data_IF_062530620120
#
_entry.id   IF_062530620120
#
_cell.length_a   1.000
_cell.length_b   1.000
_cell.length_c   1.000
_cell.angle_alpha   90.00
_cell.angle_beta   90.00
_cell.angle_gamma   90.00
#
_symmetry.space_group_name_H-M   'P 1'
#
loop_
_entity.id
_entity.type
_entity.pdbx_description
1 polymer ?
#
# COMPACT_ATOMS: atom_id res chain seq x y z
N UNK A 1 4.12 -7.54 -1.05
CA UNK A 1 3.08 -8.47 -1.77
C UNK A 1 2.21 -8.75 -1.74
N UNK A 2 1.25 -8.22 -0.04
CA UNK A 2 -0.54 -8.24 -0.24
C UNK A 2 -1.20 -7.25 -0.83
N UNK A 3 -2.34 -7.58 -1.79
CA UNK A 3 -3.14 -6.56 -2.60
C UNK A 3 -4.64 -7.08 -1.93
N UNK A 4 -5.19 -5.81 -1.10
CA UNK A 4 -6.44 -6.03 -0.19
C UNK A 4 -7.45 -5.75 -1.38
N UNK A 5 -7.44 -4.76 -2.98
CA UNK A 5 -8.68 -4.54 -3.52
C UNK A 5 -8.24 -5.48 -4.59
N UNK A 6 -7.71 -6.25 -5.39
CA UNK A 6 -7.62 -6.59 -6.65
C UNK A 6 -8.13 -7.95 -7.09
N UNK A 7 -8.50 -8.63 -7.75
CA UNK A 7 -9.19 -9.54 -8.59
C UNK A 7 -8.51 -10.21 -9.35
N UNK A 8 -8.48 -11.87 -9.62
CA UNK A 8 -7.86 -12.49 -10.16
C UNK A 8 -7.53 -12.16 -11.61
N UNK A 9 -8.05 -11.42 -12.40
CA UNK A 9 -7.53 -10.82 -13.82
C UNK A 9 -6.29 -9.46 -13.41
N UNK A 10 -6.87 -8.65 -12.88
CA UNK A 10 -6.15 -7.84 -12.37
C UNK A 10 -4.69 -8.47 -11.24
N UNK A 11 -4.64 -9.23 -10.68
CA UNK A 11 -3.35 -9.79 -10.31
C UNK A 11 -2.52 -10.82 -11.78
N UNK A 12 -2.97 -11.22 -12.69
CA UNK A 12 -2.69 -11.75 -13.61
C UNK A 12 -2.02 -10.61 -14.75
N UNK A 13 -2.86 -9.49 -14.81
CA UNK A 13 -1.97 -8.76 -15.53
C UNK A 13 -0.79 -7.62 -14.92
N UNK A 14 -1.09 -7.66 -13.53
CA UNK A 14 -0.04 -6.85 -12.79
C UNK A 14 1.09 -7.94 -12.85
N UNK A 15 1.22 -9.11 -12.95
CA UNK A 15 2.25 -10.38 -12.16
C UNK A 15 2.60 -10.48 -13.99
N UNK A 16 2.07 -10.51 -15.05
CA UNK A 16 2.81 -10.45 -16.50
C UNK A 16 3.18 -9.05 -16.71
N UNK A 17 2.95 -8.12 -16.57
CA UNK A 17 2.73 -6.86 -17.12
C UNK A 17 4.39 -6.43 -16.22
N UNK A 18 4.04 -6.24 -15.10
CA UNK A 18 5.68 -6.06 -14.24
C UNK A 18 6.33 -7.09 -13.00
N UNK A 19 5.51 -8.13 -13.03
CA UNK A 19 6.47 -9.40 -12.77
C UNK A 19 7.92 -9.62 -14.08
N UNK A 20 8.58 -10.84 -12.90
CA UNK A 20 9.39 -12.08 -14.04
C UNK A 20 8.87 -13.35 -13.22
N UNK A 21 9.01 -14.16 -13.95
CA UNK A 21 8.72 -15.70 -13.71
C UNK A 21 9.38 -15.48 -11.90
N UNK A 22 8.80 -16.24 -10.80
CA UNK A 22 8.97 -16.47 -9.53
C UNK A 22 8.33 -15.20 -8.54
N UNK A 23 7.83 -14.18 -9.70
CA UNK A 23 7.05 -12.75 -9.06
C UNK A 23 5.68 -13.76 -8.42
N UNK A 24 5.64 -13.79 -7.26
CA UNK A 24 4.55 -13.29 -6.57
C UNK A 24 3.20 -12.26 -5.56
N UNK A 25 2.40 -12.45 -5.95
CA UNK A 25 1.31 -11.96 -4.96
C UNK A 25 0.21 -12.18 -3.89
N UNK A 26 -0.04 -11.91 -3.06
CA UNK A 26 -1.30 -12.57 -2.22
C UNK A 26 -2.46 -11.36 -2.29
N UNK A 27 -3.37 -11.89 -2.54
CA UNK A 27 -5.02 -11.53 -2.10
C UNK A 27 -5.85 -11.98 -1.68
N UNK A 28 -7.29 -11.57 -1.00
CA UNK A 28 -8.45 -11.65 -0.32
C UNK A 28 -9.07 -12.34 -1.52
N UNK A 29 -9.57 -13.94 -1.76
CA UNK A 29 -10.24 -14.63 -2.61
C UNK A 29 -11.77 -13.95 -2.86
N UNK A 30 -12.09 -13.81 -3.88
CA UNK A 30 -13.52 -13.21 -4.48
C UNK A 30 -14.61 -14.28 -4.34
N UNK A 31 -13.81 -15.33 -4.90
CA UNK A 31 -14.60 -17.08 -4.78
C UNK A 31 -15.03 -17.35 -3.67
N UNK A 32 -14.71 -17.55 -2.92
CA UNK A 32 -14.71 -17.82 -1.19
C UNK A 32 -14.48 -16.85 -0.65
N UNK A 33 -15.30 -15.70 -0.02
CA UNK A 33 -15.08 -14.73 1.09
C UNK A 33 -14.46 -15.63 2.19
N UNK A 34 -13.43 -14.50 2.98
CA UNK A 34 -12.80 -15.45 4.59
C UNK A 34 -11.23 -15.56 4.14
N UNK A 35 -10.90 -16.32 2.78
CA UNK A 35 -10.09 -17.15 2.25
C UNK A 35 -8.95 -16.13 1.72
N UNK A 36 -7.81 -16.33 1.27
CA UNK A 36 -7.14 -15.65 0.38
C UNK A 36 -6.59 -16.88 -0.70
N UNK A 37 -6.16 -15.97 -1.97
CA UNK A 37 -5.36 -16.77 -2.89
C UNK A 37 -3.81 -16.09 -2.97
N UNK A 38 -2.73 -16.92 -3.36
CA UNK A 38 -1.60 -16.91 -3.94
C UNK A 38 -1.47 -16.85 -5.15
N UNK A 39 -1.04 -15.89 -5.95
CA UNK A 39 -0.84 -15.89 -7.06
C UNK A 39 0.48 -16.03 -7.24
N UNK A 40 0.93 -16.69 -8.55
CA UNK A 40 2.68 -16.78 -8.40
C UNK A 40 2.51 -16.70 -10.68
N UNK A 41 3.20 -15.53 -11.09
CA UNK A 41 4.26 -16.10 -11.94
C UNK A 41 4.93 -17.66 -12.63
N UNK A 42 4.69 -18.16 -13.12
CA UNK A 42 5.93 -19.24 -13.81
C UNK A 42 5.49 -19.41 -15.25
N UNK A 43 6.85 -19.80 -15.66
CA UNK A 43 6.83 -20.43 -17.18
C UNK A 43 5.83 -19.31 -18.08
N UNK A 44 5.99 -17.55 -17.62
CA UNK A 44 5.54 -16.69 -18.37
C UNK A 44 3.39 -16.63 -18.21
N UNK A 45 2.90 -17.62 -17.28
CA UNK A 45 2.01 -17.86 -17.01
C UNK A 45 1.59 -17.84 -15.43
N UNK A 46 0.57 -17.38 -14.96
CA UNK A 46 0.16 -16.89 -14.06
C UNK A 46 -0.92 -18.62 -13.43
N UNK A 47 -0.43 -18.93 -12.06
CA UNK A 47 -1.41 -20.12 -10.77
C UNK A 47 -1.60 -19.14 -9.96
N UNK A 48 -2.90 -19.55 -9.73
CA UNK A 48 -3.43 -19.19 -8.10
C UNK A 48 -4.10 -20.52 -7.56
N UNK A 49 -3.30 -20.43 -6.76
CA UNK A 49 -3.64 -21.21 -5.18
C UNK A 49 -4.31 -20.62 -4.28
N UNK A 50 -5.20 -21.08 -3.58
CA UNK A 50 -6.33 -21.20 -2.58
C UNK A 50 -5.58 -21.04 -1.33
N UNK A 51 -5.52 -20.60 -0.52
CA UNK A 51 -4.92 -20.28 1.18
C UNK A 51 -6.40 -20.37 1.47
N UNK A 52 -6.87 -21.68 2.67
CA UNK A 52 -8.06 -21.61 3.43
C UNK A 52 -7.22 -20.85 4.65
N UNK A 53 -8.16 -19.86 4.90
CA UNK A 53 -8.41 -19.51 6.48
C UNK A 53 -9.32 -19.75 7.39
N UNK A 54 -9.29 -20.57 8.70
CA UNK A 54 -10.03 -21.34 8.93
C UNK A 54 -10.15 -20.31 10.56
N UNK A 55 -9.70 -19.33 10.76
CA UNK A 55 -10.19 -18.80 11.80
C UNK A 55 -8.76 -18.66 12.67
N UNK A 56 -8.26 -20.60 12.97
CA UNK A 56 -7.16 -20.73 13.75
C UNK A 56 -5.56 -20.98 13.05
N UNK A 57 -5.60 -21.30 11.86
CA UNK A 57 -4.64 -21.09 10.58
C UNK A 57 -4.81 -20.97 9.47
N UNK A 58 -3.58 -20.47 8.75
CA UNK A 58 -4.06 -20.73 7.48
C UNK A 58 -3.12 -21.71 6.81
N UNK A 59 -3.28 -22.50 5.71
CA UNK A 59 -3.15 -23.16 5.07
C UNK A 59 -3.61 -22.96 3.06
N UNK A 60 -2.42 -24.36 2.60
CA UNK A 60 -2.64 -24.60 1.35
C UNK A 60 -3.03 -25.52 0.84
N UNK A 61 -4.07 -26.30 1.57
CA UNK A 61 -5.39 -27.40 1.26
C UNK A 61 -4.59 -28.57 1.30
N UNK A 62 -3.73 -28.72 2.83
CA UNK A 62 -3.36 -30.27 2.48
C UNK A 62 -1.91 -30.38 2.48
N UNK A 63 -1.05 -28.88 2.95
CA UNK A 63 0.42 -28.18 3.16
C UNK A 63 0.11 -28.46 5.12
N UNK A 64 1.52 -27.31 5.19
CA UNK A 64 2.16 -27.15 6.65
C UNK A 64 0.62 -26.01 6.76
N UNK A 65 0.74 -25.81 8.37
CA UNK A 65 -0.03 -24.99 8.56
C UNK A 65 0.74 -23.79 9.49
N UNK A 66 0.12 -22.80 9.46
CA UNK A 66 0.89 -21.51 9.89
C UNK A 66 -0.19 -19.89 10.71
N UNK A 67 0.75 -19.39 11.04
CA UNK A 67 -0.31 -18.68 12.44
C UNK A 67 -0.48 -17.11 11.00
N UNK A 68 0.07 -16.87 10.77
CA UNK A 68 -0.10 -15.66 9.81
C UNK A 68 0.04 -15.91 8.16
N UNK A 69 0.06 -15.03 7.71
CA UNK A 69 -0.37 -15.13 5.86
C UNK A 69 1.34 -15.02 5.71
N UNK A 70 1.98 -13.87 6.70
CA UNK A 70 3.52 -13.56 6.14
C UNK A 70 4.37 -14.56 6.66
N UNK A 71 4.05 -15.37 7.54
CA UNK A 71 4.76 -17.24 8.14
C UNK A 71 4.61 -17.94 6.87
N UNK A 72 3.42 -18.17 6.47
CA UNK A 72 2.93 -19.14 5.14
C UNK A 72 3.92 -18.48 4.19
N UNK A 73 4.24 -17.32 3.69
CA UNK A 73 5.00 -16.75 2.49
C UNK A 73 7.02 -16.74 2.74
N UNK A 74 7.10 -16.93 3.73
CA UNK A 74 7.69 -16.77 4.44
C UNK A 74 8.58 -18.46 4.26
N UNK A 75 8.12 -19.21 4.52
CA UNK A 75 8.35 -20.78 4.56
C UNK A 75 8.52 -21.25 3.57
N UNK A 76 7.73 -20.43 2.58
CA UNK A 76 7.43 -21.52 0.69
C UNK A 76 8.76 -20.56 0.57
N UNK A 77 8.94 -19.26 0.51
CA UNK A 77 10.67 -18.33 0.00
C UNK A 77 11.81 -19.01 0.70
N UNK A 78 12.01 -19.45 1.83
CA UNK A 78 13.22 -20.25 2.64
C UNK A 78 13.12 -21.45 1.81
N UNK A 79 12.07 -22.17 1.77
CA UNK A 79 11.91 -23.76 1.48
C UNK A 79 11.67 -24.12 0.19
N UNK A 80 12.48 -23.95 -0.64
CA UNK A 80 11.78 -24.42 -2.46
C UNK A 80 11.74 -25.84 -2.81
N UNK A 81 11.36 -25.85 -3.47
CA UNK A 81 10.24 -27.50 -3.51
C UNK A 81 9.53 -28.23 -2.93
N UNK A 82 9.18 -27.19 -1.78
CA UNK A 82 7.80 -27.67 -1.40
C UNK A 82 6.42 -27.60 -1.64
N UNK A 83 6.79 -26.29 -2.51
CA UNK A 83 5.37 -25.94 -2.60
C UNK A 83 5.18 -26.09 -4.12
N UNK A 84 3.75 -27.29 -4.40
CA UNK A 84 3.68 -28.02 -5.51
C UNK A 84 2.39 -28.04 -5.93
N UNK A 85 2.19 -27.89 -7.25
CA UNK A 85 0.65 -27.88 -7.94
C UNK A 85 0.49 -29.88 -7.89
N UNK A 86 -0.72 -29.88 -8.23
CA UNK A 86 -1.19 -31.34 -8.38
C UNK A 86 -1.04 -32.32 -9.32
N UNK A 87 0.40 -31.68 -10.84
CA UNK A 87 0.74 -32.45 -11.33
C UNK A 87 2.22 -32.96 -10.68
N UNK A 88 2.63 -32.11 -9.73
CA UNK A 88 3.97 -32.08 -9.30
C UNK A 88 5.17 -31.24 -9.60
N UNK A 89 4.58 -30.30 -10.43
CA UNK A 89 5.02 -29.08 -10.58
C UNK A 89 5.51 -28.22 -9.60
N UNK A 90 6.91 -27.97 -9.47
CA UNK A 90 7.44 -27.06 -8.02
C UNK A 90 6.83 -25.59 -8.72
N UNK A 91 6.23 -25.06 -7.75
CA UNK A 91 5.58 -23.72 -7.64
C UNK A 91 7.15 -22.93 -6.72
N UNK A 92 8.15 -21.82 -7.30
CA UNK A 92 8.83 -20.90 -6.33
C UNK A 92 8.25 -19.58 -6.60
N UNK A 93 8.86 -19.29 -4.88
CA UNK A 93 8.39 -17.82 -4.58
C UNK A 93 9.46 -17.15 -4.18
N UNK A 94 9.78 -16.17 -5.53
CA UNK A 94 10.65 -15.55 -5.85
C UNK A 94 11.32 -14.09 -5.46
N UNK A 95 10.11 -13.45 -6.04
CA UNK A 95 10.13 -12.15 -5.96
C UNK A 95 8.75 -11.34 -5.74
N UNK A 96 8.53 -11.35 -4.16
CA UNK A 96 7.48 -10.32 -4.01
C UNK A 96 7.12 -9.27 -4.81
N UNK A 97 6.00 -9.33 -5.35
CA UNK A 97 5.37 -7.72 -6.23
C UNK A 97 4.37 -7.26 -5.03
N UNK A 98 4.80 -5.99 -4.88
CA UNK A 98 4.65 -4.90 -3.93
C UNK A 98 3.46 -4.15 -4.51
N UNK A 99 2.44 -3.85 -3.38
CA UNK A 99 1.39 -3.88 -3.58
C UNK A 99 1.41 -2.06 -3.87
N UNK A 100 1.31 -1.77 -4.72
CA UNK A 100 1.08 0.18 -5.48
C UNK A 100 0.22 0.80 -4.10
N UNK A 101 -1.05 -0.19 -3.79
CA UNK A 101 -1.97 0.58 -3.24
C UNK A 101 -2.21 0.96 -2.24
N UNK A 102 -2.38 1.95 -1.52
CA UNK A 102 -2.01 3.06 -0.40
C UNK A 102 -2.78 2.59 0.91
N UNK A 103 -4.32 1.35 0.42
CA UNK A 103 -5.60 1.40 1.22
C UNK A 103 -5.46 0.10 2.29
N UNK A 104 -3.76 0.08 2.44
CA UNK A 104 -3.41 -0.88 3.61
C UNK A 104 -2.27 0.13 4.79
N UNK A 105 -2.05 1.30 4.75
CA UNK A 105 -1.76 2.39 5.53
C UNK A 105 -2.23 2.74 6.23
N UNK A 106 -1.28 2.97 7.40
CA UNK A 106 -2.57 3.86 8.59
C UNK A 106 -3.25 5.68 7.96
N UNK A 107 -1.96 5.81 7.31
CA UNK A 107 -1.80 7.24 7.08
C UNK A 107 -2.85 7.34 6.16
N UNK A 108 -3.72 6.37 4.84
CA UNK A 108 -4.40 6.53 3.84
C UNK A 108 -5.84 6.40 4.60
N UNK A 109 -6.71 7.83 3.84
CA UNK A 109 -7.92 7.73 4.65
C UNK A 109 -8.92 7.64 3.77
N UNK A 110 -8.84 7.50 2.19
CA UNK A 110 -9.66 6.96 0.67
C UNK A 110 -10.51 8.28 0.88
N UNK A 111 -11.27 8.13 0.84
CA UNK A 111 -12.93 9.33 0.49
C UNK A 111 -12.82 10.08 1.43
N UNK A 112 -12.23 10.86 1.99
CA UNK A 112 -12.05 12.17 2.54
C UNK A 112 -12.14 12.84 2.32
N UNK A 113 -13.02 14.04 2.79
CA UNK A 113 -13.12 15.54 2.43
C UNK A 113 -12.08 16.09 2.96
N UNK A 114 -11.52 17.43 2.29
CA UNK A 114 -10.16 18.10 2.57
C UNK A 114 -11.41 18.98 4.17
N UNK A 115 -12.09 18.92 4.53
CA UNK A 115 -12.83 19.68 5.88
C UNK A 115 -12.88 18.68 6.81
N UNK A 116 -13.23 17.47 6.86
CA UNK A 116 -13.11 16.11 7.32
C UNK A 116 -11.55 16.11 7.98
N UNK A 117 -10.40 16.18 6.69
CA UNK A 117 -9.09 16.25 6.91
C UNK A 117 -8.26 17.54 8.01
N UNK A 118 -8.85 18.49 7.95
CA UNK A 118 -8.85 19.83 8.73
C UNK A 118 -8.96 19.90 9.96
N UNK A 119 -10.78 18.72 10.25
CA UNK A 119 -10.78 18.48 11.28
C UNK A 119 -10.57 17.50 12.48
N UNK A 120 -10.18 16.22 11.48
CA UNK A 120 -9.41 14.93 12.12
C UNK A 120 -7.66 15.55 12.65
N UNK A 121 -7.04 16.65 11.94
CA UNK A 121 -5.67 16.64 12.15
C UNK A 121 -5.52 18.16 13.15
N UNK A 122 -6.74 18.57 13.45
CA UNK A 122 -6.66 19.68 14.56
C UNK A 122 -6.97 18.76 15.45
N UNK A 123 -8.18 18.06 15.89
CA UNK A 123 -8.66 16.95 16.90
C UNK A 123 -7.74 16.18 17.43
N UNK A 124 -7.07 15.89 16.67
CA UNK A 124 -6.43 14.59 16.85
C UNK A 124 -4.59 14.72 16.72
N UNK A 125 -4.39 15.36 15.64
CA UNK A 125 -3.00 15.68 15.07
C UNK A 125 -2.38 16.55 15.91
N UNK A 126 -1.17 16.63 15.56
CA UNK A 126 0.29 17.58 16.55
C UNK A 126 1.35 17.87 15.32
N UNK A 127 1.85 18.54 15.42
CA UNK A 127 3.21 18.78 14.79
C UNK A 127 3.72 17.89 13.87
N UNK A 128 3.35 18.22 12.64
CA UNK A 128 3.78 16.90 11.49
C UNK A 128 2.88 15.60 11.57
N UNK A 129 1.88 15.77 11.97
CA UNK A 129 0.68 14.84 11.83
C UNK A 129 0.00 14.94 10.16
N UNK A 130 0.00 13.86 9.41
CA UNK A 130 -0.51 13.69 8.42
C UNK A 130 -1.30 12.60 7.82
N UNK A 131 -2.26 13.06 6.78
CA UNK A 131 -2.98 11.80 5.96
C UNK A 131 -3.03 11.87 4.90
N UNK A 132 -3.07 11.05 3.87
CA UNK A 132 -3.38 11.39 2.30
C UNK A 132 -4.69 10.38 2.00
N UNK A 133 -5.43 11.56 1.18
CA UNK A 133 -6.85 11.07 1.01
C UNK A 133 -7.16 11.12 -0.58
N UNK A 134 -7.92 10.65 -1.46
CA UNK A 134 -9.07 11.06 -2.63
C UNK A 134 -9.11 12.70 -2.40
N UNK A 135 -8.50 13.09 -4.00
CA UNK A 135 -8.84 14.43 -4.44
C UNK A 135 -10.44 14.70 -4.82
N UNK A 136 -11.32 15.18 -3.85
CA UNK A 136 -12.41 15.47 -4.40
C UNK A 136 -12.58 16.13 -5.84
N UNK A 137 -11.35 17.06 -6.17
CA UNK A 137 -11.59 18.06 -6.77
C UNK A 137 -10.77 17.53 -8.75
N UNK A 138 -10.05 16.28 -8.63
CA UNK A 138 -9.44 15.46 -9.51
C UNK A 138 -9.79 14.25 -10.02
N UNK A 139 -10.55 13.62 -10.02
CA UNK A 139 -10.70 12.16 -9.94
C UNK A 139 -9.15 11.35 -10.15
N UNK A 140 -9.04 10.49 -9.65
CA UNK A 140 -7.82 9.71 -9.82
C UNK A 140 -6.52 10.59 -9.43
N UNK A 141 -6.88 11.64 -8.92
CA UNK A 141 -5.25 12.75 -7.97
C UNK A 141 -5.99 12.01 -6.57
N UNK A 142 -4.82 12.36 -5.39
CA UNK A 142 -4.71 12.45 -4.30
C UNK A 142 -4.56 13.86 -3.66
N UNK A 143 -4.35 13.65 -2.10
CA UNK A 143 -3.91 14.76 -1.80
C UNK A 143 -3.39 14.57 -0.30
N UNK A 144 -2.14 14.93 0.31
CA UNK A 144 -1.43 15.05 1.02
C UNK A 144 -1.76 16.26 2.02
N UNK A 145 -2.81 16.15 3.19
CA UNK A 145 -3.05 16.89 4.41
C UNK A 145 -1.84 16.76 5.41
N UNK A 146 -1.23 17.80 5.98
CA UNK A 146 -0.03 17.36 6.69
C UNK A 146 -0.49 18.75 7.96
N UNK A 147 -0.80 19.06 8.94
CA UNK A 147 -0.69 19.75 10.18
C UNK A 147 0.55 20.18 10.77
N UNK A 148 0.89 21.56 10.27
CA UNK A 148 1.85 22.36 10.49
C UNK A 148 1.59 23.81 11.90
N UNK A 149 2.38 24.13 12.57
CA UNK A 149 2.12 24.76 13.54
C UNK A 149 2.70 24.13 14.80
N UNK A 150 3.17 24.59 16.03
CA UNK A 150 3.68 24.07 17.39
C UNK A 150 2.33 24.37 18.33
N UNK A 151 2.24 23.56 18.93
CA UNK A 151 0.91 23.24 19.88
C UNK A 151 1.13 24.31 21.14
N UNK A 152 2.35 24.82 21.53
CA UNK A 152 2.30 25.87 22.13
C UNK A 152 2.01 27.13 21.81
N UNK A 153 0.51 26.90 22.80
CA UNK A 153 -0.18 28.22 22.89
C UNK A 153 0.52 29.18 23.39
N UNK A 154 1.45 29.93 22.88
CA UNK A 154 1.65 31.24 23.49
C UNK A 154 2.40 32.35 22.74
N UNK A 155 2.16 32.42 21.72
CA UNK A 155 2.74 33.59 21.12
C UNK A 155 1.60 33.93 19.47
N UNK A 156 0.91 35.12 19.29
CA UNK A 156 -0.45 35.87 19.08
C UNK A 156 -0.12 35.75 17.33
N UNK A 157 0.44 34.81 17.06
CA UNK A 157 0.70 34.49 15.17
C UNK A 157 1.49 33.23 14.80
N UNK A 158 1.37 32.44 15.98
CA UNK A 158 1.88 30.78 15.14
C UNK A 158 0.18 29.90 15.63
N UNK A 159 -0.73 30.29 14.15
CA UNK A 159 -1.71 29.37 14.40
C UNK A 159 -1.65 28.28 13.36
N UNK A 160 -1.82 26.79 14.40
CA UNK A 160 -1.46 25.48 13.62
C UNK A 160 -2.64 25.63 12.58
N UNK A 161 -1.65 25.45 11.53
CA UNK A 161 -2.63 25.04 10.11
C UNK A 161 -2.76 23.88 9.59
N UNK A 162 -3.14 23.75 8.76
CA UNK A 162 -3.49 22.24 8.31
C UNK A 162 -3.18 22.78 6.25
N UNK A 163 -1.99 22.24 6.06
CA UNK A 163 -1.54 22.22 4.76
C UNK A 163 -2.21 21.07 3.63
N UNK A 164 -2.84 21.10 2.37
CA UNK A 164 -3.02 20.51 1.28
C UNK A 164 -1.68 20.62 0.19
N UNK A 165 -1.59 19.65 -0.43
CA UNK A 165 -0.52 19.07 -1.49
C UNK A 165 -0.96 18.71 -2.20
N UNK A 166 -1.22 18.48 -3.33
CA UNK A 166 -1.82 17.73 -4.44
C UNK A 166 -1.10 16.89 -4.64
N UNK A 167 -1.60 15.62 -5.02
CA UNK A 167 -0.54 14.92 -5.77
C UNK A 167 -1.58 13.92 -6.73
N UNK A 168 -0.53 14.11 -7.43
CA UNK A 168 -0.71 13.73 -9.28
C UNK A 168 -0.74 11.92 -9.05
N UNK A 169 -1.86 11.49 -10.05
CA UNK A 169 -1.84 10.53 -10.34
C UNK A 169 -1.74 10.17 -12.06
N UNK A 170 -0.22 10.18 -12.78
CA UNK A 170 -0.16 9.73 -14.23
C UNK A 170 1.24 9.07 -14.56
N UNK A 171 0.33 8.22 -15.32
CA UNK A 171 0.86 6.70 -16.02
C UNK A 171 0.52 5.87 -14.89
N UNK A 172 0.09 5.61 -13.72
CA UNK A 172 0.47 4.88 -12.41
C UNK A 172 1.82 5.25 -11.85
N UNK A 173 2.13 6.11 -12.32
CA UNK A 173 3.35 7.51 -11.28
C UNK A 173 2.72 8.61 -10.16
N UNK A 174 3.47 8.81 -9.35
CA UNK A 174 2.67 9.25 -8.22
C UNK A 174 3.61 10.73 -8.61
N UNK A 175 3.16 12.06 -8.09
CA UNK A 175 4.18 12.93 -8.27
C UNK A 175 3.60 14.27 -7.74
N UNK A 176 4.26 15.32 -6.70
CA UNK A 176 3.58 16.34 -5.89
C UNK A 176 3.41 17.50 -7.08
N UNK A 177 3.57 17.91 -7.92
CA UNK A 177 3.44 19.09 -9.32
C UNK A 177 4.85 19.40 -9.71
N UNK A 178 6.13 18.54 -9.18
CA UNK A 178 7.59 18.10 -9.71
C UNK A 178 8.16 17.61 -9.11
N UNK A 179 9.69 17.39 -9.75
CA UNK A 179 10.72 16.39 -9.05
C UNK A 179 10.77 15.10 -9.50
N UNK A 180 10.76 14.33 -8.42
CA UNK A 180 10.69 12.86 -8.80
C UNK A 180 9.86 12.41 -8.91
N UNK A 181 9.29 10.99 -9.75
CA UNK A 181 8.07 10.10 -9.86
C UNK A 181 8.04 8.98 -9.42
N UNK A 182 7.20 8.56 -8.36
CA UNK A 182 7.48 7.95 -7.64
C UNK A 182 6.30 6.54 -8.14
N UNK A 183 6.59 5.02 -8.10
CA UNK A 183 5.78 3.93 -8.28
C UNK A 183 4.70 3.43 -7.31
N UNK A 184 4.49 4.07 -6.00
CA UNK A 184 3.38 3.88 -5.30
C UNK A 184 3.51 5.49 -3.92
N UNK A 185 2.16 5.72 -3.87
CA UNK A 185 1.88 6.59 -2.47
C UNK A 185 2.69 6.39 -1.66
N UNK A 186 3.19 4.73 -1.21
CA UNK A 186 3.85 4.90 0.01
C UNK A 186 5.58 5.17 -0.45
N UNK A 187 5.89 4.51 -1.52
CA UNK A 187 7.56 5.57 -2.32
C UNK A 187 7.41 6.99 -1.88
N UNK A 188 6.71 7.78 -2.42
CA UNK A 188 6.22 9.24 -2.28
C UNK A 188 6.42 9.53 -0.62
N UNK A 189 5.29 9.27 0.09
CA UNK A 189 5.43 9.46 1.71
C UNK A 189 6.82 9.28 2.25
N UNK A 190 7.61 7.90 2.00
CA UNK A 190 8.71 7.35 2.47
C UNK A 190 9.67 8.32 2.36
N UNK A 191 9.74 8.93 1.00
CA UNK A 191 10.49 9.82 0.51
C UNK A 191 10.42 11.33 1.28
N UNK A 192 9.26 11.98 0.79
CA UNK A 192 8.67 13.22 1.81
C UNK A 192 9.04 13.26 3.44
N UNK A 193 8.76 11.83 4.04
CA UNK A 193 9.46 12.28 5.06
C UNK A 193 10.49 12.31 5.83
N UNK A 194 11.12 11.62 4.50
CA UNK A 194 13.22 12.01 4.62
C UNK A 194 13.74 12.71 4.08
N UNK A 195 12.98 13.43 3.09
CA UNK A 195 13.30 14.93 2.24
C UNK A 195 12.18 16.15 2.63
N UNK A 196 11.74 16.92 4.15
CA UNK A 196 10.47 17.08 3.94
C UNK A 196 10.58 18.33 3.09
N UNK A 197 9.07 18.53 2.39
CA UNK A 197 9.07 19.71 1.46
C UNK A 197 8.72 21.36 1.68
N UNK A 198 9.26 22.03 1.25
CA UNK A 198 9.50 23.15 1.66
C UNK A 198 8.27 24.21 0.67
N UNK A 199 7.20 25.14 2.27
CA UNK A 199 6.73 26.12 1.10
C UNK A 199 7.35 27.12 0.72
N UNK A 200 6.85 28.03 -0.57
CA UNK A 200 7.02 29.64 -1.07
C UNK A 200 7.35 30.36 0.52
N UNK A 201 6.33 29.99 1.28
CA UNK A 201 7.02 30.82 2.65
C UNK A 201 7.89 30.58 3.68
N UNK A 202 8.68 29.32 3.32
CA UNK A 202 9.72 28.83 4.12
C UNK A 202 9.24 27.98 4.76
N UNK A 203 7.55 27.84 5.01
CA UNK A 203 7.50 26.48 6.20
C UNK A 203 8.00 25.01 5.61
N UNK A 204 8.35 24.56 6.38
CA UNK A 204 8.92 23.44 6.63
C UNK A 204 7.69 22.19 6.78
N UNK A 205 6.89 21.10 5.66
CA UNK A 205 6.29 20.15 5.60
C UNK A 205 6.98 19.12 6.48
N UNK A 206 6.83 18.72 7.61
CA UNK A 206 7.76 17.72 8.30
C UNK A 206 6.41 16.06 8.13
N UNK A 207 6.77 15.41 8.02
CA UNK A 207 5.69 14.02 7.97
C UNK A 207 6.28 13.08 9.25
N UNK A 208 6.04 13.10 10.12
CA UNK A 208 5.64 12.53 12.04
C UNK A 208 4.54 11.09 11.80
#
# INVERSE_FOLDING_TARGET
WFHPNITGVEAENLLLTRGVDGSFLARPSKSNPGDFTLSVRRNGAVTHIKIQNTGDYYDLYGGEKFATLAELVQYYMEHHGQLKEKNGDVIELKYPLNCADPTSERWFHGHLSGKEAEKLLTEKGKHGSFLVRESQSHPGDFVLSVRTGDDKGDCSDGKSKVTHVMIRCQELKYDVGGGERFDSLTDLVEHYKKNPMVETLGTVLQLK
#
